data_IF_650570514974
#
_entry.id   IF_650570514974
#
_cell.length_a   1.000
_cell.length_b   1.000
_cell.length_c   1.000
_cell.angle_alpha   90.00
_cell.angle_beta   90.00
_cell.angle_gamma   90.00
#
_symmetry.space_group_name_H-M   'P 1'
#
loop_
_entity.id
_entity.type
_entity.pdbx_description
1 polymer ?
#
# COMPACT_ATOMS: atom_id res chain seq x y z
N UNK A 1 -17.95 30.55 -28.48
CA UNK A 1 -17.95 30.39 -27.32
C UNK A 1 -17.02 29.47 -26.45
N UNK A 2 -15.72 30.28 -26.56
CA UNK A 2 -14.79 28.85 -25.65
C UNK A 2 -15.04 28.34 -24.01
N UNK A 3 -15.29 27.46 -23.68
CA UNK A 3 -15.21 26.98 -22.48
C UNK A 3 -14.56 28.07 -21.57
N UNK A 4 -15.06 28.10 -20.09
CA UNK A 4 -14.51 29.26 -19.60
C UNK A 4 -13.70 28.40 -18.29
N UNK A 5 -12.54 28.32 -18.15
CA UNK A 5 -11.58 27.90 -17.55
C UNK A 5 -12.12 28.44 -16.26
N UNK A 6 -13.27 27.88 -15.76
CA UNK A 6 -13.35 28.16 -13.82
C UNK A 6 -13.80 27.04 -13.24
N UNK A 7 -12.98 26.38 -13.22
CA UNK A 7 -12.48 24.97 -11.92
C UNK A 7 -11.61 24.64 -12.52
N UNK A 8 -10.47 25.12 -13.74
CA UNK A 8 -9.29 24.55 -13.79
C UNK A 8 -8.20 24.92 -12.98
N UNK A 9 -8.23 26.22 -12.25
CA UNK A 9 -6.67 26.83 -12.47
C UNK A 9 -6.13 26.27 -10.82
N UNK A 10 -7.16 25.48 -9.71
CA UNK A 10 -6.61 25.43 -8.93
C UNK A 10 -6.31 23.64 -8.66
N UNK A 11 -6.89 22.50 -9.73
CA UNK A 11 -6.76 21.56 -9.99
C UNK A 11 -5.21 20.49 -10.87
N UNK A 12 -5.07 21.72 -11.86
CA UNK A 12 -3.73 21.39 -12.64
C UNK A 12 -2.71 21.70 -11.74
N UNK A 13 -2.01 21.64 -10.77
CA UNK A 13 -0.95 21.37 -10.06
C UNK A 13 -0.19 20.04 -10.03
N UNK A 14 -0.20 19.77 -11.79
CA UNK A 14 0.42 18.52 -11.90
C UNK A 14 1.54 18.59 -12.25
N UNK A 15 2.90 17.87 -11.61
CA UNK A 15 3.98 18.14 -11.85
C UNK A 15 4.77 17.36 -13.12
N UNK A 16 3.93 16.31 -13.48
CA UNK A 16 4.08 15.55 -14.48
C UNK A 16 2.96 14.93 -15.59
N UNK A 17 2.65 14.36 -16.66
CA UNK A 17 1.84 14.29 -17.49
C UNK A 17 2.17 12.86 -17.91
N UNK A 18 1.50 11.74 -17.40
CA UNK A 18 1.64 10.00 -18.22
C UNK A 18 0.51 9.93 -19.26
N UNK A 19 0.86 9.29 -20.25
CA UNK A 19 -0.06 9.09 -21.15
C UNK A 19 0.16 7.28 -21.04
N UNK A 20 -1.09 6.50 -20.41
CA UNK A 20 -1.58 5.26 -20.49
C UNK A 20 -2.08 4.60 -21.66
N UNK A 21 -1.77 3.34 -22.07
CA UNK A 21 -3.14 2.99 -23.03
C UNK A 21 -4.16 2.31 -22.37
N UNK A 22 -4.33 2.18 -21.05
CA UNK A 22 -5.56 1.77 -20.18
C UNK A 22 -5.89 2.13 -19.15
N UNK A 23 -7.36 2.13 -18.51
CA UNK A 23 -7.30 2.33 -17.23
C UNK A 23 -6.63 1.21 -16.12
N UNK A 24 -6.26 0.06 -16.68
CA UNK A 24 -5.57 -0.70 -15.73
C UNK A 24 -3.80 -0.58 -15.76
N UNK A 25 -3.16 0.12 -16.48
CA UNK A 25 -1.99 0.80 -16.37
C UNK A 25 -1.83 2.00 -15.70
N UNK A 26 -3.07 2.70 -15.50
CA UNK A 26 -3.34 3.68 -14.83
C UNK A 26 -3.32 3.18 -13.35
N UNK A 27 -3.70 2.28 -12.84
CA UNK A 27 -4.11 1.83 -11.66
C UNK A 27 -2.62 0.59 -10.99
N UNK A 28 -1.47 0.56 -12.13
CA UNK A 28 -0.76 -0.42 -12.08
C UNK A 28 0.33 0.98 -11.54
N UNK A 29 0.67 2.14 -12.86
CA UNK A 29 1.07 3.10 -12.24
C UNK A 29 0.85 3.93 -10.80
N UNK A 30 -0.58 3.81 -10.19
CA UNK A 30 -0.91 4.59 -8.73
C UNK A 30 0.07 4.00 -8.21
N UNK A 31 -0.53 2.13 -8.18
CA UNK A 31 0.19 1.56 -7.52
C UNK A 31 1.64 1.22 -7.08
N UNK A 32 2.29 1.57 -8.02
CA UNK A 32 3.68 1.78 -8.06
C UNK A 32 4.12 2.79 -7.35
N UNK A 33 3.51 4.04 -7.79
CA UNK A 33 3.77 5.54 -7.00
C UNK A 33 3.71 5.52 -5.82
N UNK A 34 2.72 4.72 -5.06
CA UNK A 34 2.51 4.67 -3.55
C UNK A 34 2.93 3.46 -2.87
N UNK A 35 3.90 2.79 -3.93
CA UNK A 35 5.19 1.76 -2.89
C UNK A 35 6.36 3.02 -3.28
N UNK A 36 6.71 3.79 -3.49
CA UNK A 36 7.89 4.56 -3.76
C UNK A 36 7.99 5.48 -2.67
N UNK A 37 6.81 6.05 -1.74
CA UNK A 37 6.80 6.56 -0.98
C UNK A 37 5.60 7.24 -0.03
N UNK A 38 5.48 7.34 0.93
CA UNK A 38 4.66 8.11 1.86
C UNK A 38 4.32 9.80 1.00
N UNK A 39 3.46 9.77 -0.24
CA UNK A 39 3.06 10.37 -0.78
C UNK A 39 1.67 10.77 -1.18
N UNK A 40 1.12 12.05 -1.68
CA UNK A 40 -0.28 12.31 -1.75
C UNK A 40 -0.36 11.91 -3.12
N UNK A 41 0.97 11.96 -3.87
CA UNK A 41 0.75 11.95 -5.60
C UNK A 41 0.29 10.94 -6.26
N UNK A 42 -1.10 11.05 -7.12
CA UNK A 42 -1.47 10.13 -7.51
C UNK A 42 -1.93 10.78 -8.75
N UNK A 43 -2.34 9.61 -9.76
CA UNK A 43 -3.05 9.92 -11.22
C UNK A 43 -4.97 10.30 -10.88
N UNK A 44 -5.07 11.38 -11.12
CA UNK A 44 -6.03 11.85 -11.12
C UNK A 44 -7.43 12.06 -12.13
N UNK A 45 -6.96 11.82 -13.58
CA UNK A 45 -7.58 12.40 -14.86
C UNK A 45 -7.64 10.71 -16.19
N UNK A 46 -7.97 10.26 -16.57
CA UNK A 46 -7.58 9.47 -17.57
C UNK A 46 -8.22 10.12 -18.70
N UNK A 47 -8.21 9.82 -20.14
CA UNK A 47 -8.79 10.16 -21.48
C UNK A 47 -8.94 8.63 -22.17
N UNK A 48 -10.06 8.88 -22.36
CA UNK A 48 -10.27 8.02 -23.28
C UNK A 48 -10.33 8.33 -24.78
N UNK A 49 -10.10 7.99 -25.88
CA UNK A 49 -10.02 8.20 -26.94
C UNK A 49 -11.28 8.33 -27.56
N UNK A 50 -12.20 9.17 -28.07
CA UNK A 50 -12.15 11.13 -28.48
C UNK A 50 -12.59 11.51 -27.60
N UNK A 51 -12.29 12.24 -26.45
CA UNK A 51 -12.08 12.74 -25.23
C UNK A 51 -13.25 12.94 -23.88
N UNK A 52 -13.67 11.55 -23.92
CA UNK A 52 -13.86 11.57 -22.56
C UNK A 52 -13.61 11.38 -21.62
N UNK A 53 -13.59 12.30 -20.52
CA UNK A 53 -12.49 12.48 -19.38
C UNK A 53 -13.38 11.29 -18.40
N UNK A 54 -12.57 10.58 -17.90
CA UNK A 54 -12.97 9.58 -16.55
C UNK A 54 -12.07 9.90 -15.63
N UNK A 55 -12.57 10.18 -14.44
CA UNK A 55 -12.02 10.40 -13.26
C UNK A 55 -11.46 9.11 -12.49
N UNK A 56 -10.48 8.87 -12.23
CA UNK A 56 -9.75 7.30 -12.17
C UNK A 56 -10.63 7.77 -10.13
N UNK A 57 -11.09 6.60 -9.79
CA UNK A 57 -11.57 6.84 -8.57
C UNK A 57 -11.30 5.73 -7.74
N UNK A 58 -11.03 5.91 -6.27
CA UNK A 58 -11.26 7.08 -5.51
C UNK A 58 -9.25 7.41 -5.70
N UNK A 59 -9.24 9.31 -5.99
CA UNK A 59 -8.05 9.47 -6.34
C UNK A 59 -7.49 8.85 -4.99
N UNK A 60 -5.80 8.30 -5.19
CA UNK A 60 -4.93 7.89 -4.37
C UNK A 60 -4.20 8.92 -3.41
N UNK A 61 -4.97 9.84 -2.64
CA UNK A 61 -4.79 11.20 -2.03
C UNK A 61 -4.12 11.42 -0.72
N UNK A 62 -4.20 10.02 -0.26
CA UNK A 62 -3.41 10.12 1.41
C UNK A 62 -2.07 10.53 1.42
N UNK A 63 -1.81 11.10 2.47
CA UNK A 63 -0.01 11.25 2.11
C UNK A 63 0.24 12.70 2.70
N UNK A 64 0.88 13.41 2.80
CA UNK A 64 1.38 14.72 3.50
C UNK A 64 1.82 15.16 2.42
N UNK A 65 3.10 14.86 1.59
CA UNK A 65 4.03 15.59 0.48
C UNK A 65 3.50 14.78 -0.56
N UNK A 66 3.74 15.85 -1.80
CA UNK A 66 3.84 15.41 -3.37
C UNK A 66 4.93 14.95 -3.23
N UNK A 67 5.14 13.80 -3.85
CA UNK A 67 6.33 12.57 -4.67
C UNK A 67 7.23 13.73 -5.47
N UNK A 68 8.50 13.88 -5.05
CA UNK A 68 9.40 14.50 -6.30
C UNK A 68 10.02 13.18 -7.53
N UNK A 69 9.99 13.50 -8.30
CA UNK A 69 10.13 12.67 -9.40
C UNK A 69 11.84 12.90 -9.78
N UNK A 70 12.68 12.38 -9.60
CA UNK A 70 14.18 12.57 -9.96
C UNK A 70 14.15 11.37 -11.21
N UNK A 71 15.44 11.39 -11.49
CA UNK A 71 15.90 10.10 -12.44
C UNK A 71 16.16 8.55 -11.71
N UNK A 72 16.16 8.53 -10.16
CA UNK A 72 16.42 7.60 -9.57
C UNK A 72 15.13 7.02 -9.46
N UNK A 73 14.56 8.27 -8.71
CA UNK A 73 12.80 7.43 -8.65
C UNK A 73 12.14 6.90 -9.63
N UNK A 74 12.24 7.56 -11.06
CA UNK A 74 12.13 7.69 -12.33
C UNK A 74 12.57 5.90 -12.84
N UNK A 75 13.30 5.98 -12.53
CA UNK A 75 14.44 4.36 -12.39
C UNK A 75 13.57 3.37 -11.77
N UNK A 76 13.34 3.37 -10.63
CA UNK A 76 12.19 2.63 -9.73
C UNK A 76 11.19 2.65 -10.01
N UNK A 77 10.24 3.61 -10.24
CA UNK A 77 8.78 3.42 -11.06
C UNK A 77 8.69 2.74 -11.96
N UNK A 78 9.73 3.06 -12.92
CA UNK A 78 10.09 1.94 -14.19
C UNK A 78 10.13 0.63 -13.61
N UNK A 79 10.78 0.39 -13.19
CA UNK A 79 10.98 -0.85 -12.55
C UNK A 79 9.75 -1.73 -11.80
N UNK A 80 9.03 -0.72 -10.84
CA UNK A 80 7.94 -1.63 -9.81
C UNK A 80 6.91 -1.55 -10.89
N UNK A 81 6.73 -0.55 -11.77
CA UNK A 81 6.04 -0.62 -12.85
C UNK A 81 5.62 -1.91 -14.01
N UNK A 82 6.99 -2.41 -14.45
CA UNK A 82 7.17 -2.91 -14.96
C UNK A 82 7.13 -4.60 -14.05
N UNK A 83 7.48 -5.28 -13.01
CA UNK A 83 7.01 -6.03 -12.33
C UNK A 83 5.63 -6.11 -12.16
N UNK A 84 4.81 -5.41 -12.08
CA UNK A 84 3.59 -5.10 -11.76
C UNK A 84 2.24 -5.93 -12.87
N UNK A 85 2.83 -5.00 -14.38
CA UNK A 85 2.50 -5.46 -15.50
C UNK A 85 2.73 -6.72 -15.81
N UNK A 86 3.80 -7.72 -15.48
CA UNK A 86 4.22 -8.77 -15.30
C UNK A 86 3.89 -9.97 -14.69
N UNK A 87 3.16 -9.49 -13.38
CA UNK A 87 2.79 -10.04 -12.43
C UNK A 87 1.13 -10.75 -12.94
N UNK A 88 0.54 -11.96 -13.03
CA UNK A 88 -0.29 -13.05 -12.74
C UNK A 88 -0.78 -12.87 -11.45
N UNK A 89 -0.56 -12.40 -10.51
CA UNK A 89 -0.85 -13.01 -9.18
C UNK A 89 -1.81 -12.47 -8.88
N UNK A 90 -2.96 -13.02 -8.68
CA UNK A 90 -4.26 -12.44 -7.97
C UNK A 90 -4.67 -12.15 -6.26
N UNK A 91 -3.29 -12.76 -5.84
CA UNK A 91 -3.53 -12.32 -4.36
C UNK A 91 -2.46 -11.33 -4.52
N UNK A 92 -2.09 -10.65 -4.79
CA UNK A 92 -1.21 -9.57 -5.10
C UNK A 92 -2.14 -8.37 -6.25
N UNK A 93 -2.98 -8.91 -6.89
CA UNK A 93 -4.10 -7.70 -7.53
C UNK A 93 -5.02 -7.36 -6.66
N UNK A 94 -5.67 -8.04 -5.66
CA UNK A 94 -6.93 -7.73 -4.27
C UNK A 94 -6.02 -7.24 -4.14
N UNK A 95 -4.36 -7.53 -3.17
CA UNK A 95 -3.89 -6.45 -2.12
C UNK A 95 -3.66 -5.06 -3.18
N UNK A 96 -3.18 -4.89 -4.43
CA UNK A 96 -3.20 -3.63 -4.52
C UNK A 96 -4.33 -3.02 -4.71
N UNK A 97 -5.45 -3.27 -5.17
CA UNK A 97 -6.73 -2.65 -4.90
C UNK A 97 -6.96 -2.34 -3.73
N UNK A 98 -6.92 -2.78 -2.51
CA UNK A 98 -6.94 -2.71 -1.10
C UNK A 98 -6.24 -1.55 -0.76
N UNK A 99 -4.78 -1.28 -1.21
CA UNK A 99 -4.16 -0.51 -0.77
C UNK A 99 -4.03 0.34 -1.66
N UNK A 100 -3.99 0.49 -2.53
CA UNK A 100 -5.03 2.03 -3.41
C UNK A 100 -6.18 2.14 -2.95
N UNK A 101 -7.66 1.72 -2.82
CA UNK A 101 -8.52 2.27 -2.11
C UNK A 101 -8.11 2.44 -0.54
N UNK A 102 -7.24 2.05 0.40
CA UNK A 102 -6.83 2.58 1.52
C UNK A 102 -6.07 3.83 1.57
N UNK A 103 -5.23 3.68 0.69
CA UNK A 103 -4.47 5.45 0.39
C UNK A 103 -5.34 6.16 -0.39
N UNK A 104 -6.63 6.36 -0.69
CA UNK A 104 -7.62 6.97 -1.26
C UNK A 104 -8.16 8.16 0.21
N UNK A 105 -9.10 8.85 -0.87
CA UNK A 105 -9.98 9.41 -0.02
C UNK A 105 -10.98 9.45 0.96
N UNK A 106 -11.46 7.99 0.09
CA UNK A 106 -12.43 7.41 0.50
C UNK A 106 -13.02 6.90 1.86
N UNK A 107 -12.41 6.01 2.28
CA UNK A 107 -12.11 5.60 3.53
C UNK A 107 -11.98 6.34 5.18
N UNK A 108 -12.61 6.16 6.02
CA UNK A 108 -12.44 6.76 7.17
C UNK A 108 -11.35 5.77 7.98
N UNK A 109 -10.37 7.10 9.02
CA UNK A 109 -9.20 6.58 9.47
C UNK A 109 -9.31 4.85 10.19
N UNK A 110 -9.76 4.86 10.78
CA UNK A 110 -10.39 3.25 11.52
C UNK A 110 -10.66 2.32 9.75
N UNK A 111 -12.02 2.46 8.83
CA UNK A 111 -11.62 1.28 7.92
C UNK A 111 -10.13 1.59 6.97
N UNK A 112 -9.20 2.67 6.96
CA UNK A 112 -8.24 2.73 6.28
C UNK A 112 -7.47 1.60 6.73
N UNK A 113 -6.85 1.72 8.81
CA UNK A 113 -6.47 1.10 9.45
C UNK A 113 -6.80 -0.73 9.18
N UNK A 114 -7.78 -1.11 8.84
CA UNK A 114 -8.73 -2.68 9.04
C UNK A 114 -8.12 -2.62 7.34
N UNK A 115 -7.89 -2.20 6.22
CA UNK A 115 -7.96 -2.63 5.05
C UNK A 115 -6.37 -3.15 4.82
N UNK A 116 -5.22 -2.11 5.58
CA UNK A 116 -4.01 -1.89 5.96
C UNK A 116 -3.71 -3.60 6.60
N UNK A 117 -4.33 -3.57 7.32
CA UNK A 117 -4.26 -4.67 8.54
C UNK A 117 -4.16 -6.03 7.77
N UNK A 118 -5.36 -6.25 6.97
CA UNK A 118 -5.68 -7.36 6.52
C UNK A 118 -4.77 -8.07 5.34
N UNK A 119 -3.88 -6.86 4.57
CA UNK A 119 -3.32 -6.72 3.74
C UNK A 119 -1.80 -7.39 4.15
N UNK A 120 -1.64 -6.91 5.63
CA UNK A 120 -0.28 -7.83 6.25
C UNK A 120 -0.63 -8.90 6.69
N UNK A 121 -2.38 -9.31 6.92
CA UNK A 121 -2.55 -10.72 7.59
C UNK A 121 -2.28 -11.38 6.51
N UNK A 122 -2.61 -11.05 4.98
CA UNK A 122 -2.28 -11.78 3.46
C UNK A 122 -0.90 -12.17 3.27
N UNK A 123 -0.10 -11.67 3.30
CA UNK A 123 1.18 -11.79 3.62
C UNK A 123 1.92 -12.42 5.00
N UNK A 124 1.70 -12.10 5.83
CA UNK A 124 2.28 -13.03 6.72
C UNK A 124 1.80 -14.33 7.56
N UNK A 125 0.47 -14.51 6.80
CA UNK A 125 -0.72 -15.64 7.28
C UNK A 125 -0.99 -15.77 6.24
N UNK A 126 -0.41 -16.38 5.14
CA UNK A 126 -0.81 -16.78 3.81
C UNK A 126 -1.70 -17.89 3.89
N UNK A 127 -2.13 -19.13 5.21
CA UNK A 127 -2.88 -19.79 6.04
C UNK A 127 -3.15 -19.72 6.78
N UNK A 128 -4.31 -19.97 6.91
CA UNK A 128 -5.30 -20.29 8.68
C UNK A 128 -4.43 -20.56 9.42
N UNK A 129 -4.05 -20.66 10.82
CA UNK A 129 -3.37 -20.89 11.64
C UNK A 129 -4.34 -20.40 13.14
N UNK A 130 -4.03 -21.61 14.31
CA UNK A 130 -3.80 -21.55 15.08
C UNK A 130 -2.74 -20.28 15.65
N UNK A 131 -3.80 -19.74 17.08
CA UNK A 131 -2.63 -17.91 17.37
C UNK A 131 -2.25 -17.32 16.35
N UNK A 132 -3.54 -16.77 15.67
CA UNK A 132 -3.09 -15.80 14.54
C UNK A 132 -1.83 -14.13 14.79
N UNK A 133 -2.65 -14.06 16.26
CA UNK A 133 -1.89 -12.73 16.82
C UNK A 133 -0.22 -12.86 17.19
N UNK A 134 -0.28 -13.61 17.94
CA UNK A 134 1.19 -14.30 17.78
C UNK A 134 1.91 -14.37 17.16
N UNK A 135 1.71 -15.33 16.23
CA UNK A 135 2.19 -15.75 15.10
C UNK A 135 2.28 -14.72 13.80
N UNK A 136 1.27 -13.63 13.56
CA UNK A 136 1.61 -12.69 13.11
C UNK A 136 2.59 -11.55 13.61
N UNK A 137 2.88 -11.13 14.68
CA UNK A 137 3.67 -10.90 15.08
C UNK A 137 5.05 -11.42 15.37
N UNK A 138 5.18 -12.51 15.73
CA UNK A 138 6.39 -13.41 15.38
C UNK A 138 7.12 -12.97 13.98
N UNK A 139 6.09 -13.51 12.99
CA UNK A 139 6.60 -13.51 11.69
C UNK A 139 7.05 -12.10 11.30
N UNK A 140 6.03 -10.85 11.27
CA UNK A 140 6.23 -9.57 11.14
C UNK A 140 8.13 -9.23 11.75
N UNK A 141 8.19 -9.67 13.13
CA UNK A 141 9.03 -9.04 13.56
C UNK A 141 10.47 -10.00 13.06
N UNK A 142 10.72 -10.78 12.75
CA UNK A 142 11.50 -12.02 12.35
C UNK A 142 11.47 -11.84 10.84
N UNK A 143 10.24 -11.21 10.24
CA UNK A 143 10.49 -10.78 8.26
C UNK A 143 11.85 -8.78 8.43
N UNK A 144 10.97 -8.01 9.42
CA UNK A 144 11.64 -7.06 9.92
C UNK A 144 13.07 -6.84 10.14
N UNK A 145 13.64 -7.78 10.95
CA UNK A 145 14.73 -7.42 12.07
C UNK A 145 15.89 -8.47 10.35
N UNK A 146 15.43 -9.36 9.83
CA UNK A 146 16.11 -10.01 8.96
C UNK A 146 16.05 -8.75 7.26
N UNK A 147 15.14 -8.20 7.20
CA UNK A 147 15.48 -7.42 5.45
C UNK A 147 15.17 -5.91 5.93
N UNK A 148 14.90 -5.67 7.09
CA UNK A 148 15.06 -4.31 7.53
C UNK A 148 15.63 -3.42 8.55
N UNK A 149 16.61 -4.83 9.03
CA UNK A 149 17.70 -3.94 10.32
C UNK A 149 16.42 -3.92 11.22
N UNK A 150 15.03 -4.21 11.40
CA UNK A 150 14.27 -3.73 12.58
C UNK A 150 14.47 -4.41 14.10
N UNK A 151 14.11 -3.66 15.13
CA UNK A 151 14.53 -4.29 16.64
C UNK A 151 12.95 -5.02 16.32
N UNK A 152 14.06 -6.30 16.61
CA UNK A 152 12.78 -7.56 16.62
C UNK A 152 12.11 -7.85 17.72
N UNK A 153 12.12 -6.88 19.08
CA UNK A 153 11.34 -6.78 20.25
C UNK A 153 10.53 -5.58 19.82
N UNK A 154 10.91 -4.72 19.22
CA UNK A 154 10.03 -3.49 18.86
C UNK A 154 9.28 -4.00 17.96
N UNK A 155 9.52 -4.84 16.65
CA UNK A 155 8.66 -4.79 16.01
C UNK A 155 7.99 -6.07 16.35
N UNK A 156 8.26 -7.16 17.40
CA UNK A 156 6.97 -8.06 17.71
C UNK A 156 5.78 -7.36 18.31
N UNK A 157 6.52 -6.37 19.26
CA UNK A 157 5.26 -5.49 19.99
C UNK A 157 4.87 -4.44 19.10
N UNK A 158 4.71 -4.18 18.29
CA UNK A 158 4.12 -3.68 16.93
C UNK A 158 2.82 -4.57 16.31
N UNK A 159 3.82 -5.72 15.82
CA UNK A 159 2.59 -6.65 15.64
C UNK A 159 1.72 -7.01 16.26
N UNK A 160 1.81 -7.34 17.36
CA UNK A 160 0.89 -7.39 18.38
C UNK A 160 -0.33 -6.05 18.84
N UNK A 161 0.27 -5.33 18.94
CA UNK A 161 -0.55 -4.17 18.71
C UNK A 161 -1.58 -3.66 17.61
N UNK A 162 -1.38 -3.76 16.19
CA UNK A 162 -1.78 -3.78 15.30
C UNK A 162 -2.95 -4.91 15.45
N UNK A 163 -2.56 -5.70 15.84
CA UNK A 163 -3.98 -6.75 15.98
C UNK A 163 -4.89 -6.45 17.63
N UNK A 164 -4.26 -6.00 18.23
CA UNK A 164 -5.85 -5.19 19.04
C UNK A 164 -5.83 -4.09 18.66
N UNK A 165 -5.65 -3.45 17.71
CA UNK A 165 -6.18 -2.03 17.34
C UNK A 165 -7.06 -2.41 16.57
N UNK A 166 -6.62 -2.95 15.60
CA UNK A 166 -7.65 -3.84 14.42
C UNK A 166 -8.95 -4.57 14.96
N UNK A 167 -8.54 -5.44 15.98
CA UNK A 167 -10.07 -6.03 16.76
C UNK A 167 -10.85 -4.82 17.90
N UNK A 168 -10.04 -3.47 18.34
CA UNK A 168 -11.20 -3.21 19.01
C UNK A 168 -11.86 -2.40 17.98
N UNK A 169 -11.09 -1.47 17.07
CA UNK A 169 -11.90 -1.24 15.52
C UNK A 169 -12.84 -1.69 14.73
N UNK A 170 -12.90 -3.08 14.93
CA UNK A 170 -14.09 -4.03 14.33
C UNK A 170 -14.87 -4.27 15.78
N UNK A 171 -14.61 -4.13 16.87
CA UNK A 171 -16.06 -4.06 18.03
C UNK A 171 -16.47 -3.21 18.12
N UNK A 172 -15.51 -1.97 18.45
CA UNK A 172 -15.83 -0.95 19.66
C UNK A 172 -15.92 0.09 18.58
N UNK A 173 -15.69 0.33 17.19
CA UNK A 173 -15.45 1.50 16.55
C UNK A 173 -14.53 2.10 16.26
N UNK A 174 -13.63 1.82 17.45
CA UNK A 174 -12.67 2.80 17.90
C UNK A 174 -11.18 2.18 18.43
N UNK A 175 -10.40 2.94 18.82
CA UNK A 175 -9.43 3.31 19.41
C UNK A 175 -7.99 4.52 19.54
N UNK A 176 -7.78 4.63 20.57
CA UNK A 176 -7.16 5.86 20.87
C UNK A 176 -5.56 5.87 20.43
N UNK A 177 -5.12 4.42 19.97
CA UNK A 177 -3.87 4.46 20.10
C UNK A 177 -3.62 4.66 18.07
N UNK A 178 -5.08 5.03 17.65
CA UNK A 178 -5.12 4.69 15.68
C UNK A 178 -3.89 5.87 15.59
N UNK A 179 -3.63 7.28 15.91
CA UNK A 179 -3.09 8.13 15.38
C UNK A 179 -1.81 7.83 15.42
N UNK A 180 -1.38 7.14 15.95
CA UNK A 180 0.17 6.44 16.51
C UNK A 180 0.42 5.46 15.62
N UNK A 181 -0.23 4.87 15.48
CA UNK A 181 -0.11 3.02 14.96
C UNK A 181 -0.19 4.16 13.51
N UNK A 182 -1.46 4.47 13.21
CA UNK A 182 -2.14 4.62 11.69
C UNK A 182 -0.70 4.57 10.42
N UNK A 183 0.32 5.64 10.91
CA UNK A 183 1.53 5.89 9.84
C UNK A 183 2.32 4.31 9.76
N UNK A 184 2.63 3.88 10.81
CA UNK A 184 3.64 3.05 11.08
C UNK A 184 3.32 1.52 9.77
N UNK A 185 1.90 1.83 10.34
CA UNK A 185 1.31 0.15 9.45
C UNK A 185 0.84 0.55 8.35
N UNK A 186 0.92 1.96 7.66
CA UNK A 186 0.96 2.32 6.16
C UNK A 186 2.79 2.23 5.57
N UNK A 187 3.82 2.53 6.57
CA UNK A 187 4.81 2.21 5.86
C UNK A 187 5.43 0.91 5.73
N UNK A 188 4.72 0.07 7.03
CA UNK A 188 5.16 -1.56 6.92
C UNK A 188 4.40 -1.84 6.03
N UNK A 189 2.94 -1.92 5.59
CA UNK A 189 2.39 -2.56 4.27
C UNK A 189 3.03 -1.80 3.21
N UNK A 190 3.82 -0.81 2.66
CA UNK A 190 4.77 0.04 1.75
C UNK A 190 5.70 -1.32 1.07
N UNK A 191 6.59 -1.31 2.33
CA UNK A 191 7.94 -1.62 2.71
C UNK A 191 7.31 -3.70 2.19
N UNK A 192 6.29 -3.97 2.58
CA UNK A 192 6.39 -5.72 2.78
C UNK A 192 5.88 -6.10 1.15
N UNK A 193 4.56 -4.83 0.74
CA UNK A 193 4.06 -5.16 -0.29
C UNK A 193 5.53 -4.91 -1.72
N UNK A 194 6.26 -4.06 -1.52
CA UNK A 194 7.33 -3.82 -2.10
C UNK A 194 8.19 -4.62 -2.18
N UNK A 195 8.43 -5.91 -1.46
CA UNK A 195 9.35 -6.74 -1.10
C UNK A 195 8.35 -8.53 -1.62
N UNK A 196 6.94 -8.04 -1.53
CA UNK A 196 6.21 -9.04 -2.02
C UNK A 196 6.20 -9.01 -3.81
N UNK A 197 6.27 -7.88 -4.51
CA UNK A 197 6.36 -7.60 -5.78
C UNK A 197 7.71 -8.13 -6.31
N UNK A 198 8.56 -7.92 -5.17
CA UNK A 198 10.35 -8.55 -6.15
C UNK A 198 10.34 -9.89 -5.75
N UNK A 199 9.99 -10.32 -4.51
CA UNK A 199 10.15 -11.78 -4.54
C UNK A 199 9.10 -12.44 -3.80
N UNK A 200 7.97 -12.88 -4.20
CA UNK A 200 6.74 -13.37 -3.44
C UNK A 200 7.20 -14.89 -2.58
N UNK A 201 8.22 -15.69 -3.08
CA UNK A 201 8.60 -16.62 -2.27
C UNK A 201 8.94 -16.28 -1.00
N UNK A 202 9.28 -15.31 -0.40
CA UNK A 202 9.91 -15.29 1.00
C UNK A 202 8.51 -15.01 1.70
N UNK A 203 7.46 -14.97 1.26
CA UNK A 203 6.19 -14.81 1.77
C UNK A 203 5.43 -16.24 1.79
N UNK A 204 6.30 -17.34 1.69
CA UNK A 204 5.32 -18.66 1.80
C UNK A 204 5.54 -19.05 3.14
N UNK A 205 4.53 -19.56 3.23
CA UNK A 205 4.18 -20.38 4.93
C UNK A 205 5.19 -20.85 5.51
N UNK A 206 6.06 -21.72 4.58
CA UNK A 206 7.48 -22.48 5.07
C UNK A 206 8.59 -21.56 5.51
N UNK A 207 9.12 -21.13 4.13
CA UNK A 207 9.65 -19.58 4.35
C UNK A 207 9.98 -18.35 5.79
N UNK A 208 8.58 -18.17 6.14
CA UNK A 208 7.89 -17.29 7.37
C UNK A 208 8.62 -18.21 8.48
N UNK A 209 7.64 -19.66 8.36
CA UNK A 209 7.85 -20.32 9.56
C UNK A 209 9.81 -20.59 10.13
N UNK A 210 10.08 -21.08 8.76
CA UNK A 210 11.90 -21.15 9.22
C UNK A 210 12.44 -19.91 9.76
N UNK A 211 11.95 -18.90 9.33
CA UNK A 211 12.55 -17.87 9.98
C UNK A 211 12.32 -17.37 11.29
N UNK A 212 11.25 -17.83 11.87
CA UNK A 212 10.69 -17.85 13.53
C UNK A 212 11.44 -18.86 14.11
N UNK A 213 11.83 -20.08 13.32
CA UNK A 213 12.92 -21.01 13.98
C UNK A 213 14.36 -20.69 13.79
N UNK A 214 14.73 -20.17 12.61
CA UNK A 214 16.58 -19.84 12.56
C UNK A 214 16.39 -18.65 13.46
N UNK A 215 17.65 -18.59 14.49
CA UNK A 215 17.82 -17.46 15.43
C UNK A 215 19.00 -16.66 14.65
#
# INVERSE_FOLDING_TARGET
MGPDLDLYDQLYSSNYVAALPSHEDASHLNFALKLLGPSCSSLFIGCEQPGTKHFLSPPCYYGNTPLAIGASEAKTLSHLLALKRNSTDPKLELMAEMFLYALSVAPRKESRFVELSIILEMLLLPTSSTELSYRFALRMAKFLAKHWAGDPIESFKFGQQIYKTRSRLVHSGRDESLPQIGPKIEEAVRQLLTTYLTNPELFEDSVLDHLCIAG
#
